data_IF_413611469182
#
_entry.id   IF_413611469182
#
_cell.length_a   1.000
_cell.length_b   1.000
_cell.length_c   1.000
_cell.angle_alpha   90.00
_cell.angle_beta   90.00
_cell.angle_gamma   90.00
#
_symmetry.space_group_name_H-M   'P 1'
#
loop_
_entity.id
_entity.type
_entity.pdbx_description
1 polymer ?
#
# COMPACT_ATOMS: atom_id res chain seq x y z
N UNK A 1 4.19 -12.89 0.71
CA UNK A 1 3.03 -12.04 1.12
C UNK A 1 3.50 -10.80 0.86
N UNK A 2 2.87 -10.09 0.25
CA UNK A 2 2.96 -8.11 0.57
C UNK A 2 2.19 -7.60 1.66
N UNK A 3 2.54 -6.68 2.24
CA UNK A 3 1.35 -6.16 3.28
C UNK A 3 1.76 -4.64 3.07
N UNK A 4 -0.03 -4.16 3.06
CA UNK A 4 0.08 -2.58 2.77
C UNK A 4 -0.25 -1.62 3.51
N UNK A 5 0.07 -0.53 4.17
CA UNK A 5 0.07 0.18 5.01
C UNK A 5 -0.33 1.47 4.57
N UNK A 6 -1.45 1.98 4.74
CA UNK A 6 -1.63 3.85 4.69
C UNK A 6 -0.87 4.56 5.48
N UNK A 7 -0.01 5.23 4.75
CA UNK A 7 0.91 6.93 5.49
C UNK A 7 -0.41 7.86 5.57
N UNK A 8 -0.48 7.84 7.10
CA UNK A 8 -1.59 9.19 7.31
C UNK A 8 -1.19 10.94 7.55
N UNK A 9 0.43 10.42 7.26
CA UNK A 9 1.44 11.88 7.20
C UNK A 9 1.44 12.05 5.52
N UNK A 10 1.36 11.58 4.80
CA UNK A 10 1.36 11.70 2.93
C UNK A 10 0.38 12.53 3.06
N UNK A 11 0.72 13.95 2.25
CA UNK A 11 -0.04 15.07 1.17
C UNK A 11 0.52 14.93 0.43
N UNK A 12 -0.38 15.23 -0.90
CA UNK A 12 -0.19 15.80 -2.40
C UNK A 12 0.16 16.89 -2.33
N UNK A 13 0.42 18.05 -1.43
CA UNK A 13 1.17 19.39 -1.34
C UNK A 13 2.53 18.78 -0.79
N UNK A 14 2.90 17.65 -0.14
CA UNK A 14 4.31 17.52 0.09
C UNK A 14 4.54 16.24 0.33
N UNK A 15 5.38 16.04 -1.18
CA UNK A 15 5.43 14.42 -1.58
C UNK A 15 6.47 14.41 -0.35
N UNK A 16 6.36 13.01 0.23
CA UNK A 16 7.10 12.39 1.08
C UNK A 16 8.39 11.88 0.58
N UNK A 17 9.75 11.95 1.00
CA UNK A 17 10.21 11.17 0.82
C UNK A 17 10.88 9.92 1.65
N UNK A 18 11.79 9.24 1.65
CA UNK A 18 11.99 8.21 2.22
C UNK A 18 12.62 8.26 3.85
N UNK A 19 13.28 9.32 4.00
CA UNK A 19 13.65 9.81 4.72
C UNK A 19 12.17 10.32 6.23
N UNK A 20 11.52 10.77 5.60
CA UNK A 20 9.93 11.32 6.31
C UNK A 20 9.17 10.23 6.89
N UNK A 21 9.45 8.94 6.40
CA UNK A 21 7.93 7.76 6.68
C UNK A 21 8.42 7.58 8.08
N UNK A 22 7.58 7.39 8.96
CA UNK A 22 7.48 6.96 10.22
C UNK A 22 6.56 5.57 10.26
N UNK A 23 7.31 4.46 10.56
CA UNK A 23 6.79 3.09 10.38
C UNK A 23 5.59 2.85 11.38
N UNK A 24 6.05 3.52 12.57
CA UNK A 24 5.23 3.54 13.93
C UNK A 24 3.99 4.13 13.40
N UNK A 25 3.28 5.38 12.46
CA UNK A 25 2.66 6.05 12.04
C UNK A 25 1.69 5.13 11.22
N UNK A 26 2.14 4.71 10.48
CA UNK A 26 1.86 3.77 9.20
C UNK A 26 0.43 3.04 9.67
N UNK A 27 -0.86 2.66 8.99
CA UNK A 27 -1.89 1.86 9.79
C UNK A 27 -1.71 0.84 8.09
N UNK A 28 -1.43 -0.37 8.67
CA UNK A 28 -1.80 -1.43 8.25
C UNK A 28 -3.75 -1.60 7.51
N UNK A 29 -3.83 -1.63 6.14
CA UNK A 29 -4.78 -1.83 5.41
C UNK A 29 -5.45 -2.85 4.46
N UNK A 30 -4.20 -3.68 4.44
CA UNK A 30 -4.45 -5.01 3.35
C UNK A 30 -3.29 -6.22 3.67
N UNK A 31 -3.78 -7.22 3.65
CA UNK A 31 -2.50 -8.06 3.01
C UNK A 31 -2.66 -8.72 1.59
N UNK A 32 -2.21 -8.91 0.61
CA UNK A 32 -1.87 -9.21 -0.36
C UNK A 32 -0.92 -10.71 -0.71
N UNK A 33 -1.60 -12.04 -1.15
CA UNK A 33 -0.95 -13.45 -1.12
C UNK A 33 -0.31 -13.29 -2.71
N UNK A 34 0.65 -12.38 -2.64
CA UNK A 34 1.73 -12.83 -3.68
C UNK A 34 3.35 -12.41 -3.76
N UNK A 35 3.85 -12.74 -4.21
CA UNK A 35 5.21 -12.79 -3.43
C UNK A 35 6.66 -11.56 -4.81
N UNK A 36 5.52 -10.68 -5.27
CA UNK A 36 6.26 -9.29 -5.98
C UNK A 36 5.54 -8.49 -5.57
N UNK A 37 6.30 -6.62 -5.89
CA UNK A 37 5.81 -5.76 -5.05
C UNK A 37 4.96 -5.27 -6.45
N UNK A 38 5.37 -5.16 -7.58
CA UNK A 38 4.47 -4.61 -8.76
C UNK A 38 2.85 -5.58 -9.14
N UNK A 39 2.64 -6.62 -8.96
CA UNK A 39 1.84 -7.64 -8.94
C UNK A 39 0.78 -7.50 -7.33
N UNK A 40 1.92 -7.30 -6.43
CA UNK A 40 0.92 -6.57 -5.37
C UNK A 40 0.09 -5.41 -5.22
N UNK A 41 0.92 -4.10 -5.93
CA UNK A 41 0.32 -3.01 -6.11
C UNK A 41 -0.77 -2.89 -7.11
N UNK A 42 -0.10 -3.58 -8.41
CA UNK A 42 -1.37 -3.85 -9.64
C UNK A 42 -2.96 -4.49 -8.31
N UNK A 43 -2.05 -5.59 -7.98
CA UNK A 43 -3.83 -6.13 -7.51
C UNK A 43 -4.47 -5.46 -6.29
N UNK A 44 -3.85 -4.02 -5.62
CA UNK A 44 -4.25 -3.39 -4.98
C UNK A 44 -5.14 -1.49 -6.06
N UNK A 45 -4.95 -1.23 -7.09
CA UNK A 45 -5.57 -0.57 -7.73
C UNK A 45 -6.84 -0.98 -7.77
N UNK A 46 -7.40 0.18 -7.38
CA UNK A 46 -9.05 0.29 -7.75
C UNK A 46 -9.27 0.79 -9.10
N UNK A 47 -9.25 -0.37 -9.92
CA UNK A 47 -9.76 -0.43 -11.68
C UNK A 47 -11.27 -0.47 -11.46
N UNK A 48 -11.67 -1.71 -11.66
CA UNK A 48 -13.27 -2.16 -12.06
C UNK A 48 -13.88 -2.78 -11.04
N UNK A 49 -13.28 -3.54 -9.99
CA UNK A 49 -14.04 -4.31 -8.87
C UNK A 49 -12.98 -3.90 -7.53
N UNK A 50 -13.20 -3.81 -6.51
CA UNK A 50 -13.34 -3.61 -5.37
C UNK A 50 -12.24 -4.94 -4.66
N UNK A 51 -11.50 -4.17 -3.78
CA UNK A 51 -10.35 -5.40 -2.92
C UNK A 51 -11.00 -6.92 -2.58
N UNK A 52 -12.43 -6.88 -1.68
CA UNK A 52 -13.07 -7.64 -1.95
C UNK A 52 -13.26 -8.90 -2.75
N UNK A 53 -13.18 -8.41 -4.11
CA UNK A 53 -13.80 -9.38 -4.78
C UNK A 53 -12.55 -10.24 -5.76
N UNK A 54 -11.23 -9.79 -5.01
CA UNK A 54 -10.33 -10.57 -5.51
C UNK A 54 -9.40 -11.33 -4.18
N UNK A 55 -9.30 -12.69 -4.61
CA UNK A 55 -8.90 -13.72 -3.81
C UNK A 55 -7.68 -13.43 -2.88
N UNK A 56 -6.85 -12.75 -3.78
CA UNK A 56 -5.35 -12.10 -3.36
C UNK A 56 -5.25 -10.79 -1.93
N UNK A 57 -6.61 -10.28 -2.33
CA UNK A 57 -6.40 -9.02 -1.44
C UNK A 57 -7.07 -9.62 -0.11
N UNK A 58 -6.98 -8.98 1.08
CA UNK A 58 -7.43 -9.15 2.38
C UNK A 58 -7.63 -7.89 2.93
N UNK A 59 -8.44 -6.87 2.88
CA UNK A 59 -8.39 -5.59 3.39
C UNK A 59 -8.77 -5.95 5.07
N UNK A 60 -8.14 -4.79 5.69
CA UNK A 60 -8.35 -4.29 7.18
C UNK A 60 -9.69 -3.94 7.07
N UNK A 61 -10.38 -4.25 8.62
CA UNK A 61 -11.70 -3.57 8.41
C UNK A 61 -11.70 -2.51 8.79
N UNK A 62 -10.71 -1.23 8.65
CA UNK A 62 -10.44 0.08 8.30
C UNK A 62 -10.92 0.45 7.21
N UNK A 63 -10.56 -0.12 5.84
CA UNK A 63 -10.86 0.06 4.58
C UNK A 63 -12.23 -0.15 4.20
N UNK A 64 -12.70 1.14 4.12
CA UNK A 64 -14.47 0.98 4.24
C UNK A 64 -15.06 0.38 2.91
N UNK A 65 -15.67 -0.49 2.85
CA UNK A 65 -16.62 -1.45 1.87
C UNK A 65 -15.19 -2.34 1.24
N UNK A 66 -13.88 -2.30 1.84
CA UNK A 66 -12.72 -3.12 1.10
C UNK A 66 -12.47 -2.27 -0.25
N UNK A 67 -12.94 -0.84 -0.53
CA UNK A 67 -13.07 -0.11 -1.97
C UNK A 67 -11.82 1.10 -1.64
N UNK A 68 -10.78 1.10 -1.87
CA UNK A 68 -9.41 1.93 -2.22
C UNK A 68 -8.26 1.79 -2.87
N UNK A 69 -7.95 2.52 -3.75
CA UNK A 69 -6.88 2.27 -4.64
C UNK A 69 -5.30 2.27 -3.89
N UNK A 70 -3.93 1.51 -4.04
CA UNK A 70 -2.68 2.22 -3.84
C UNK A 70 -2.43 3.43 -4.33
N UNK A 71 -1.63 4.76 -3.95
CA UNK A 71 -1.59 5.65 -4.07
C UNK A 71 -0.02 5.62 -4.29
N UNK A 72 0.38 7.09 -4.44
CA UNK A 72 2.11 7.56 -3.86
C UNK A 72 1.68 8.02 -2.74
N UNK A 73 2.61 7.52 -1.72
CA UNK A 73 2.86 7.40 -0.35
C UNK A 73 2.23 6.86 0.74
N UNK A 74 1.39 5.79 -0.22
CA UNK A 74 1.25 4.39 0.94
C UNK A 74 3.36 3.45 0.77
N UNK A 75 2.64 2.36 1.80
CA UNK A 75 3.95 1.65 1.94
C UNK A 75 4.00 0.28 2.17
N UNK A 76 4.82 -0.47 0.99
CA UNK A 76 4.20 -1.36 1.06
C UNK A 76 5.13 -2.32 1.96
N UNK A 77 5.22 -3.55 2.62
CA UNK A 77 6.03 -4.35 3.78
C UNK A 77 6.38 -5.86 2.86
N UNK A 78 7.48 -6.32 2.29
CA UNK A 78 8.24 -7.82 1.98
C UNK A 78 9.08 -8.25 1.96
N UNK A 79 9.21 -9.39 2.53
CA UNK A 79 9.96 -9.74 3.29
C UNK A 79 10.99 -9.21 4.59
N UNK A 80 10.44 -8.38 5.25
CA UNK A 80 10.53 -7.73 6.38
C UNK A 80 11.32 -5.97 6.24
N UNK A 81 11.37 -5.72 4.09
CA UNK A 81 11.60 -4.84 3.89
C UNK A 81 10.47 -3.87 3.73
N UNK A 82 11.09 -2.84 3.83
CA UNK A 82 9.78 -1.39 3.57
C UNK A 82 10.00 -0.47 2.16
N UNK A 83 8.72 -0.26 1.50
CA UNK A 83 8.50 0.07 0.16
C UNK A 83 8.04 1.58 0.21
N UNK A 84 8.01 2.95 0.05
CA UNK A 84 7.55 3.77 -0.37
C UNK A 84 6.90 3.75 -1.52
N UNK A 85 5.79 3.75 -1.59
CA UNK A 85 5.37 4.20 -3.70
C UNK A 85 5.46 5.76 -4.09
N UNK A 86 6.23 5.50 -4.95
CA UNK A 86 6.37 6.61 -5.60
C UNK A 86 5.79 6.72 -6.66
N UNK A 87 5.76 8.05 -7.48
CA UNK A 87 5.18 8.19 -8.89
C UNK A 87 4.95 7.15 -10.00
N UNK A 88 6.11 6.68 -10.07
CA UNK A 88 6.68 6.11 -10.80
C UNK A 88 6.84 4.68 -10.70
N UNK A 89 8.21 4.06 -9.25
CA UNK A 89 8.37 3.33 -8.85
C UNK A 89 8.69 3.03 -7.30
N UNK A 90 8.87 2.03 -6.33
CA UNK A 90 9.01 1.56 -5.29
C UNK A 90 10.14 2.19 -4.98
N UNK A 91 10.04 2.84 -3.42
CA UNK A 91 11.53 3.16 -2.92
C UNK A 91 11.77 2.15 -1.22
N UNK A 92 12.61 1.70 -1.44
CA UNK A 92 13.30 1.06 -0.48
C UNK A 92 13.45 2.25 0.62
N UNK A 93 12.77 1.76 2.17
CA UNK A 93 12.69 2.67 3.23
C UNK A 93 13.23 1.89 4.41
#
# INVERSE_FOLDING_TARGET
>A
MVRVYFNPDYTLDSPLTDDDVKIENLQHIADVDVNDLREAFELCQNTDQPWTSRSEVRPDAVVADGTRSVAPGDVLEFEGEWYLVGAADFQRI
#
